data_IF_228599669145
#
_entry.id   IF_228599669145
#
_cell.length_a   1.000
_cell.length_b   1.000
_cell.length_c   1.000
_cell.angle_alpha   90.00
_cell.angle_beta   90.00
_cell.angle_gamma   90.00
#
_symmetry.space_group_name_H-M   'P 1'
#
loop_
_entity.id
_entity.type
_entity.pdbx_description
1 polymer ?
#
# COMPACT_ATOMS: atom_id res chain seq x y z
N UNK A 1 2.72 7.57 -22.36
CA UNK A 1 2.50 7.35 -21.00
C UNK A 1 2.83 7.63 -19.76
N UNK A 2 1.70 8.72 -18.93
CA UNK A 2 1.59 9.30 -18.24
C UNK A 2 1.45 8.83 -16.78
N UNK A 3 2.47 7.67 -16.52
CA UNK A 3 2.72 7.09 -14.89
C UNK A 3 2.75 8.15 -13.65
N UNK A 4 2.88 9.53 -13.97
CA UNK A 4 2.91 10.46 -13.26
C UNK A 4 1.99 11.06 -11.84
N UNK A 5 0.74 10.45 -12.49
CA UNK A 5 -0.49 10.07 -11.83
C UNK A 5 -0.50 8.92 -11.19
N UNK A 6 0.36 8.20 -11.29
CA UNK A 6 -0.23 6.32 -10.97
C UNK A 6 0.49 5.93 -9.73
N UNK A 7 0.01 5.74 -8.59
CA UNK A 7 0.54 4.94 -6.99
C UNK A 7 0.59 3.96 -6.67
N UNK A 8 1.65 3.37 -6.15
CA UNK A 8 0.99 2.32 -5.35
C UNK A 8 1.51 2.41 -3.93
N UNK A 9 0.68 1.91 -3.11
CA UNK A 9 0.70 2.39 -1.83
C UNK A 9 0.81 1.51 -0.77
N UNK A 10 1.56 1.49 -0.03
CA UNK A 10 2.24 0.50 0.79
C UNK A 10 1.14 -0.29 2.31
N UNK A 11 1.01 -1.78 1.96
CA UNK A 11 0.08 -2.38 2.88
C UNK A 11 -1.47 -2.40 1.91
N UNK A 12 -1.38 -1.90 0.65
CA UNK A 12 -2.27 -1.89 -0.13
C UNK A 12 -1.86 -3.03 -1.51
N UNK A 13 -2.73 -3.83 -1.96
CA UNK A 13 -2.51 -4.48 -3.11
C UNK A 13 -2.95 -3.68 -4.52
N UNK A 14 -2.42 -3.61 -5.57
CA UNK A 14 -2.87 -3.11 -6.86
C UNK A 14 -2.45 -1.57 -6.75
N UNK A 15 -2.63 -0.80 -7.74
CA UNK A 15 -2.42 0.62 -8.38
C UNK A 15 -3.55 1.49 -8.23
N UNK A 16 -3.31 2.82 -7.72
CA UNK A 16 -3.99 3.79 -7.43
C UNK A 16 -3.55 4.97 -8.55
N UNK A 17 -5.18 5.84 -9.11
CA UNK A 17 -4.84 7.07 -9.98
C UNK A 17 -4.90 8.26 -8.64
N UNK A 18 -3.74 9.28 -8.95
CA UNK A 18 -4.29 10.22 -7.85
C UNK A 18 -5.10 11.69 -8.57
N UNK A 19 -6.32 11.59 -7.70
CA UNK A 19 -7.38 12.31 -8.18
C UNK A 19 -7.50 13.58 -7.44
N UNK A 20 -7.07 13.67 -6.67
CA UNK A 20 -7.28 15.10 -5.85
C UNK A 20 -6.28 15.26 -4.52
N UNK A 21 -5.58 16.04 -4.44
CA UNK A 21 -5.04 15.99 -2.69
C UNK A 21 -6.04 16.79 -1.48
N UNK A 22 -6.30 16.33 -0.54
CA UNK A 22 -6.62 17.25 0.53
C UNK A 22 -5.89 17.50 1.81
N UNK A 23 -6.67 18.18 2.67
CA UNK A 23 -5.95 18.54 3.91
C UNK A 23 -4.76 17.27 4.60
N UNK A 24 -5.44 16.71 4.62
CA UNK A 24 -5.04 15.04 5.43
C UNK A 24 -4.53 13.84 4.91
N UNK A 25 -4.08 14.57 3.10
CA UNK A 25 -3.49 13.50 2.70
C UNK A 25 -3.87 13.19 0.88
N UNK A 26 -4.35 12.06 0.70
CA UNK A 26 -5.03 12.57 -0.91
C UNK A 26 -5.82 11.60 -1.39
N UNK A 27 -7.07 11.68 -2.36
CA UNK A 27 -8.01 10.89 -2.67
C UNK A 27 -7.51 9.85 -3.85
N UNK A 28 -7.37 9.15 -4.10
CA UNK A 28 -7.02 8.04 -4.62
C UNK A 28 -8.02 7.11 -5.14
N UNK A 29 -7.79 6.38 -6.76
CA UNK A 29 -8.71 5.41 -7.52
C UNK A 29 -7.87 4.59 -7.59
N UNK A 30 -8.84 3.19 -7.15
CA UNK A 30 -8.19 1.46 -7.98
C UNK A 30 -8.35 1.86 -8.79
N UNK A 31 -7.15 1.22 -9.93
CA UNK A 31 -7.63 1.04 -11.05
C UNK A 31 -7.88 -0.75 -11.28
N UNK A 32 -8.54 -1.26 -10.10
CA UNK A 32 -8.82 -2.93 -9.95
C UNK A 32 -9.98 -2.60 -10.09
N UNK A 33 -10.65 -1.82 -9.26
CA UNK A 33 -12.31 -1.30 -8.80
C UNK A 33 -12.90 -0.15 -9.43
N UNK A 34 -12.49 0.68 -9.87
CA UNK A 34 -12.56 1.85 -9.78
C UNK A 34 -13.00 3.28 -8.89
N UNK A 35 -13.01 2.02 -7.04
CA UNK A 35 -13.25 2.83 -6.45
C UNK A 35 -12.42 3.91 -6.02
N UNK A 36 -13.15 5.31 -5.32
CA UNK A 36 -12.15 6.20 -5.00
C UNK A 36 -12.38 6.15 -3.26
N UNK A 37 -11.00 6.31 -2.87
CA UNK A 37 -10.76 6.12 -1.00
C UNK A 37 -9.77 7.09 -0.58
N UNK A 38 -9.71 7.62 0.50
CA UNK A 38 -9.29 8.71 0.72
C UNK A 38 -7.33 7.97 1.87
N UNK A 39 -6.56 8.55 1.12
CA UNK A 39 -5.29 7.87 1.51
C UNK A 39 -4.51 9.02 2.81
N UNK A 40 -4.21 8.68 3.93
CA UNK A 40 -3.91 9.67 4.85
C UNK A 40 -2.23 10.15 4.41
N UNK A 41 -2.05 10.69 5.03
CA UNK A 41 -0.38 10.79 4.78
C UNK A 41 0.44 9.96 5.67
N UNK A 42 0.04 9.06 6.37
CA UNK A 42 0.95 8.34 6.87
C UNK A 42 0.77 6.98 6.32
N UNK A 43 0.59 6.76 5.10
CA UNK A 43 0.79 5.90 4.07
C UNK A 43 1.76 6.12 3.49
N UNK A 44 2.90 5.19 3.62
CA UNK A 44 4.18 5.30 2.18
C UNK A 44 3.66 5.31 0.85
N UNK A 45 3.99 6.45 0.26
CA UNK A 45 3.30 6.45 -1.39
C UNK A 45 3.97 5.93 -1.96
N UNK A 46 4.67 5.42 -3.26
CA UNK A 46 5.18 5.41 -4.34
C UNK A 46 4.61 5.69 -5.56
N UNK A 47 4.88 6.79 -6.26
CA UNK A 47 5.14 6.70 -7.49
C UNK A 47 5.66 6.39 -8.65
N UNK A 48 4.68 5.95 -9.54
CA UNK A 48 5.34 5.14 -10.63
C UNK A 48 6.35 5.67 -11.78
N UNK A 49 6.59 6.52 -11.58
CA UNK A 49 7.71 7.27 -12.28
C UNK A 49 8.84 7.69 -11.43
N UNK A 50 8.72 7.60 -10.40
CA UNK A 50 10.03 7.74 -9.59
C UNK A 50 10.76 6.65 -9.18
N UNK A 51 9.99 5.24 -9.64
CA UNK A 51 10.70 3.69 -9.04
C UNK A 51 11.38 3.36 -10.56
N UNK A 52 12.58 3.28 -10.03
CA UNK A 52 13.89 2.44 -10.97
C UNK A 52 13.86 1.43 -10.56
N UNK A 53 14.30 0.36 -11.35
CA UNK A 53 15.26 -0.99 -11.52
C UNK A 53 16.48 -1.02 -11.45
N UNK A 54 17.12 -1.50 -10.22
CA UNK A 54 18.32 -1.56 -10.77
C UNK A 54 19.16 -2.61 -11.62
N UNK A 55 20.02 -2.18 -12.14
CA UNK A 55 20.88 -2.54 -13.26
C UNK A 55 22.45 -2.88 -12.80
N UNK A 56 23.37 -4.00 -13.66
CA UNK A 56 24.91 -3.86 -13.53
C UNK A 56 25.24 -2.58 -13.84
N UNK A 57 24.35 -1.53 -15.11
CA UNK A 57 25.14 -0.38 -15.24
C UNK A 57 24.52 0.59 -14.31
N UNK A 58 23.74 0.64 -13.61
CA UNK A 58 23.10 1.50 -12.63
C UNK A 58 21.79 1.11 -12.45
N UNK A 59 20.66 2.24 -13.17
CA UNK A 59 19.31 2.15 -12.78
C UNK A 59 18.45 2.26 -14.17
N UNK A 60 17.40 1.50 -14.75
CA UNK A 60 16.29 1.75 -15.62
C UNK A 60 15.07 2.06 -15.27
N UNK A 61 14.42 3.20 -15.47
CA UNK A 61 13.43 3.72 -14.75
C UNK A 61 12.02 2.39 -14.97
N UNK A 62 11.39 2.26 -14.93
CA UNK A 62 9.46 1.61 -14.95
C UNK A 62 9.20 1.98 -16.21
N UNK A 63 8.95 3.18 -16.60
CA UNK A 63 8.64 3.39 -18.08
C UNK A 63 9.35 2.99 -18.84
N UNK A 64 10.52 2.40 -18.59
CA UNK A 64 11.41 1.51 -20.19
C UNK A 64 11.34 0.60 -19.86
N UNK A 65 11.09 -0.19 -18.46
CA UNK A 65 10.69 -1.52 -18.31
C UNK A 65 9.40 -1.96 -18.99
N UNK A 66 8.25 -1.35 -18.51
CA UNK A 66 7.17 -1.41 -19.04
C UNK A 66 7.14 -1.29 -20.46
N UNK A 67 7.84 -0.10 -21.42
CA UNK A 67 7.86 -0.18 -22.63
C UNK A 67 8.38 -1.58 -23.73
N UNK A 68 9.29 -1.77 -22.81
CA UNK A 68 9.94 -3.67 -23.90
C UNK A 68 9.78 -4.35 -22.97
N UNK A 69 8.09 -4.56 -22.14
CA UNK A 69 7.45 -5.81 -21.89
C UNK A 69 5.89 -5.47 -23.28
N UNK A 70 5.62 -4.36 -23.18
CA UNK A 70 4.98 -3.78 -24.10
C UNK A 70 5.23 -4.04 -25.69
N UNK A 71 6.35 -4.05 -25.92
CA UNK A 71 7.41 -4.22 -27.59
C UNK A 71 7.50 -6.13 -27.58
N UNK A 72 7.50 -6.67 -26.19
CA UNK A 72 8.21 -8.43 -26.51
C UNK A 72 6.55 -8.87 -26.79
N UNK A 73 5.21 -8.38 -25.61
CA UNK A 73 3.76 -8.68 -25.42
C UNK A 73 3.01 -7.91 -26.79
N UNK A 74 3.71 -7.04 -28.16
CA UNK A 74 2.41 -6.61 -28.80
C UNK A 74 1.67 -5.57 -28.23
N UNK A 75 1.87 -5.15 -27.25
CA UNK A 75 1.17 -3.99 -26.68
C UNK A 75 -0.72 -5.45 -25.93
N UNK A 76 0.03 -6.16 -25.83
CA UNK A 76 -0.66 -7.67 -24.88
C UNK A 76 -0.46 -7.46 -23.68
N UNK A 77 -0.87 -8.47 -22.88
CA UNK A 77 -0.92 -8.48 -21.34
C UNK A 77 0.13 -9.75 -21.18
N UNK A 78 1.72 -9.42 -20.17
CA UNK A 78 2.49 -10.25 -20.09
C UNK A 78 1.75 -11.80 -19.19
N UNK A 79 2.69 -12.25 -18.83
CA UNK A 79 2.90 -13.70 -18.14
C UNK A 79 1.88 -13.33 -16.65
N UNK A 80 1.31 -14.22 -15.87
CA UNK A 80 0.75 -13.83 -14.67
C UNK A 80 1.50 -13.92 -13.69
N UNK A 81 1.46 -12.89 -13.18
CA UNK A 81 2.34 -12.44 -11.79
C UNK A 81 2.08 -13.31 -10.39
N UNK A 82 1.67 -14.37 -10.21
CA UNK A 82 1.17 -16.10 -9.65
C UNK A 82 2.02 -16.90 -10.28
N UNK A 83 2.62 -17.20 -11.72
CA UNK A 83 3.73 -17.86 -12.02
C UNK A 83 4.75 -18.37 -10.90
N UNK A 84 5.58 -19.37 -11.52
CA UNK A 84 6.46 -19.98 -10.10
C UNK A 84 7.63 -18.76 -10.08
N UNK A 85 8.50 -18.51 -9.37
CA UNK A 85 9.75 -17.94 -9.31
C UNK A 85 10.57 -17.99 -10.18
N UNK A 86 11.15 -18.94 -10.89
CA UNK A 86 11.95 -19.09 -12.01
C UNK A 86 11.45 -18.45 -13.38
N UNK A 87 9.92 -18.80 -13.83
CA UNK A 87 9.21 -18.65 -14.66
C UNK A 87 9.31 -16.73 -14.51
N UNK A 88 9.02 -16.33 -13.38
CA UNK A 88 8.89 -14.76 -13.42
C UNK A 88 10.23 -14.11 -13.98
N UNK A 89 11.14 -14.60 -13.04
CA UNK A 89 12.98 -14.16 -12.98
C UNK A 89 13.45 -14.65 -14.62
N UNK A 90 13.01 -15.72 -15.55
CA UNK A 90 13.27 -15.97 -16.64
C UNK A 90 13.14 -15.19 -17.73
N UNK A 91 11.82 -15.15 -17.67
CA UNK A 91 10.59 -13.90 -18.25
C UNK A 91 11.29 -12.47 -17.93
N UNK A 92 11.72 -11.71 -16.38
CA UNK A 92 12.39 -10.72 -16.77
C UNK A 92 13.78 -10.59 -17.42
N UNK A 93 14.61 -11.56 -17.09
CA UNK A 93 15.96 -11.67 -17.95
C UNK A 93 15.72 -11.09 -19.45
N UNK A 94 14.64 -11.81 -19.97
CA UNK A 94 14.15 -11.90 -21.74
C UNK A 94 13.97 -10.31 -21.76
N UNK A 95 13.65 -9.46 -20.81
CA UNK A 95 13.11 -7.74 -21.17
C UNK A 95 13.96 -7.21 -20.73
N UNK A 96 15.32 -7.91 -19.89
CA UNK A 96 15.99 -6.55 -18.91
C UNK A 96 17.15 -7.47 -18.66
N UNK A 97 17.98 -7.86 -19.83
CA UNK A 97 19.52 -9.07 -19.57
C UNK A 97 20.01 -9.01 -18.29
N UNK A 98 20.28 -6.81 -18.08
CA UNK A 98 21.35 -6.67 -17.35
C UNK A 98 20.81 -6.05 -16.09
N UNK A 99 19.69 -6.67 -15.31
CA UNK A 99 19.25 -6.54 -14.11
C UNK A 99 20.25 -6.72 -12.90
N UNK A 100 20.06 -6.03 -11.88
CA UNK A 100 21.09 -6.72 -10.43
C UNK A 100 20.26 -7.74 -9.88
N UNK A 101 20.72 -9.62 -10.08
CA UNK A 101 19.79 -10.37 -9.12
C UNK A 101 19.96 -9.98 -7.52
N UNK A 102 20.96 -9.56 -6.92
CA UNK A 102 20.95 -9.49 -5.56
C UNK A 102 20.36 -8.47 -5.29
N UNK A 103 19.59 -7.42 -5.58
CA UNK A 103 19.38 -6.11 -5.10
C UNK A 103 17.89 -6.25 -6.05
N UNK A 104 17.32 -6.54 -7.22
CA UNK A 104 16.22 -6.96 -7.74
C UNK A 104 15.42 -8.48 -7.36
N UNK A 105 14.45 -7.85 -5.58
CA UNK A 105 13.85 -9.68 -4.99
C UNK A 105 12.80 -9.73 -6.16
N UNK A 106 12.89 -11.18 -6.22
CA UNK A 106 11.35 -11.89 -6.75
C UNK A 106 10.32 -11.23 -6.46
N UNK A 107 9.86 -10.64 -5.24
CA UNK A 107 8.62 -10.32 -5.20
C UNK A 107 8.52 -8.60 -5.54
N UNK A 108 9.53 -8.34 -5.84
CA UNK A 108 9.49 -6.71 -6.91
C UNK A 108 9.14 -6.85 -8.46
N UNK A 109 9.89 -8.06 -9.17
CA UNK A 109 9.60 -8.59 -10.04
C UNK A 109 8.12 -8.67 -10.43
N UNK A 110 7.16 -9.54 -9.35
CA UNK A 110 5.84 -10.12 -9.15
C UNK A 110 5.14 -8.75 -9.44
N UNK A 111 6.01 -7.73 -8.74
CA UNK A 111 4.53 -6.61 -8.40
C UNK A 111 5.34 -5.46 -9.82
N UNK A 112 5.97 -5.73 -10.62
CA UNK A 112 6.20 -4.75 -11.95
C UNK A 112 5.39 -5.57 -12.68
N UNK A 113 5.36 -7.34 -12.98
CA UNK A 113 4.38 -7.75 -14.27
C UNK A 113 2.92 -7.61 -13.65
N UNK A 114 2.63 -7.80 -12.33
CA UNK A 114 0.83 -7.19 -11.79
C UNK A 114 0.83 -5.63 -12.02
N UNK A 115 1.63 -4.63 -12.41
CA UNK A 115 1.17 -3.41 -12.35
C UNK A 115 1.05 -3.01 -13.68
N UNK A 116 2.37 -3.89 -14.63
CA UNK A 116 2.40 -3.65 -15.96
C UNK A 116 0.71 -4.46 -16.57
N UNK A 117 0.07 -5.37 -16.47
CA UNK A 117 -1.06 -6.13 -15.90
C UNK A 117 -2.63 -5.03 -15.87
N UNK A 118 -2.44 -4.73 -14.74
CA UNK A 118 -3.11 -3.29 -14.54
C UNK A 118 -3.31 -2.72 -15.51
N UNK A 119 -2.12 -1.89 -15.67
CA UNK A 119 -1.72 -0.51 -16.50
C UNK A 119 -2.66 -0.73 -17.89
N UNK A 120 -2.00 -1.96 -18.27
CA UNK A 120 -2.73 -2.71 -20.13
C UNK A 120 -4.16 -2.55 -19.77
N UNK A 121 -4.85 -3.52 -18.46
CA UNK A 121 -5.97 -3.17 -18.60
C UNK A 121 -6.83 -1.99 -18.49
N UNK A 122 -6.57 -0.46 -18.00
CA UNK A 122 -7.12 0.29 -17.76
C UNK A 122 -6.45 1.22 -18.84
N UNK A 123 -5.77 0.39 -20.29
CA UNK A 123 -5.20 1.19 -21.49
C UNK A 123 -4.58 2.95 -21.06
N UNK A 124 -4.03 2.44 -19.57
CA UNK A 124 -3.32 3.60 -19.18
C UNK A 124 -1.64 3.70 -19.56
N UNK A 125 -1.15 2.86 -20.89
CA UNK A 125 0.09 2.34 -21.22
C UNK A 125 -0.17 3.26 -22.72
N UNK A 126 -1.30 3.15 -23.42
CA UNK A 126 -1.39 3.83 -24.20
C UNK A 126 -1.20 3.03 -25.65
N UNK A 127 -2.22 2.45 -25.72
CA UNK A 127 -1.74 2.11 -27.42
C UNK A 127 -3.49 1.21 -27.64
N UNK A 128 -4.79 0.97 -27.07
CA UNK A 128 -5.64 1.20 -27.55
C UNK A 128 -6.91 1.57 -27.03
N UNK A 129 -7.78 1.91 -28.10
CA UNK A 129 -8.90 2.52 -27.56
C UNK A 129 -9.91 1.34 -27.40
N UNK A 130 -9.94 0.62 -26.51
CA UNK A 130 -10.94 -0.36 -26.60
C UNK A 130 -11.73 0.06 -25.05
N UNK A 131 -13.02 0.75 -24.92
CA UNK A 131 -14.30 0.21 -24.49
C UNK A 131 -14.58 0.40 -22.86
N UNK A 132 -14.24 1.51 -22.35
CA UNK A 132 -14.70 1.41 -20.69
C UNK A 132 -16.33 1.33 -20.79
N UNK A 133 -16.87 0.22 -20.19
CA UNK A 133 -18.50 -0.19 -20.59
C UNK A 133 -18.64 -0.63 -18.77
N UNK A 134 -19.82 0.89 -18.56
CA UNK A 134 -20.66 0.16 -17.90
C UNK A 134 -20.90 -0.57 -16.55
N UNK A 135 -21.58 -0.30 -15.33
CA UNK A 135 -22.43 0.69 -15.12
C UNK A 135 -22.80 0.91 -13.49
N UNK A 136 -23.56 1.79 -13.04
CA UNK A 136 -24.09 2.41 -11.34
C UNK A 136 -24.79 0.63 -11.37
N UNK A 137 -26.06 0.87 -10.72
CA UNK A 137 -26.54 1.45 -8.76
C UNK A 137 -26.42 0.50 -8.05
N UNK A 138 -26.63 0.70 -6.41
CA UNK A 138 -27.53 1.72 -6.18
C UNK A 138 -27.03 2.21 -4.91
N UNK A 139 -28.07 3.01 -4.14
CA UNK A 139 -27.95 3.74 -2.56
C UNK A 139 -29.06 2.86 -2.15
N UNK A 140 -28.94 2.47 -1.03
CA UNK A 140 -29.87 2.03 0.23
C UNK A 140 -29.64 2.09 1.60
N UNK A 141 -29.72 3.53 2.31
CA UNK A 141 -30.10 3.17 3.56
C UNK A 141 -31.46 4.05 3.83
N UNK A 142 -31.68 3.35 5.00
CA UNK A 142 -32.39 4.04 6.11
C UNK A 142 -32.18 3.35 7.62
N UNK A 143 -31.30 4.88 8.47
CA UNK A 143 -32.21 5.37 9.75
C UNK A 143 -33.26 4.37 10.10
N UNK A 144 -33.33 4.42 11.21
CA UNK A 144 -33.44 5.62 12.52
C UNK A 144 -32.84 5.88 13.93
N UNK A 145 -32.84 6.63 14.54
CA UNK A 145 -32.92 6.75 15.73
C UNK A 145 -31.51 6.43 16.97
N UNK A 146 -31.23 7.02 17.97
CA UNK A 146 -31.94 7.70 18.90
C UNK A 146 -31.42 9.65 19.10
N UNK A 147 -31.82 10.44 19.75
CA UNK A 147 -31.49 11.64 20.24
C UNK A 147 -32.59 12.13 21.59
N UNK A 148 -30.72 12.54 22.55
CA UNK A 148 -31.41 12.81 23.50
C UNK A 148 -29.64 13.10 24.33
N UNK A 149 -29.72 14.81 24.37
CA UNK A 149 -29.39 15.42 25.32
C UNK A 149 -30.10 16.58 25.40
N UNK A 150 -30.31 17.64 27.09
CA UNK A 150 -28.71 17.25 27.64
C UNK A 150 -28.57 17.04 28.50
N UNK A 151 -27.38 17.58 29.92
CA UNK A 151 -27.23 18.71 31.07
C UNK A 151 -25.87 18.81 31.62
N UNK A 152 -25.56 20.16 31.42
CA UNK A 152 -24.35 20.67 32.22
C UNK A 152 -24.19 20.14 33.43
N UNK A 153 -22.88 20.44 34.23
CA UNK A 153 -22.18 21.73 34.37
C UNK A 153 -20.42 21.42 34.70
N UNK A 154 -20.38 22.87 34.60
CA UNK A 154 -18.83 23.49 34.65
C UNK A 154 -18.28 22.81 36.24
N UNK A 155 -16.63 22.82 36.62
CA UNK A 155 -16.33 23.37 37.55
C UNK A 155 -14.73 22.96 37.08
N UNK A 156 -13.80 23.28 36.77
CA UNK A 156 -12.39 24.18 37.27
C UNK A 156 -11.53 23.35 38.16
N UNK A 157 -10.38 24.07 37.43
CA UNK A 157 -8.99 23.72 38.24
C UNK A 157 -8.73 24.75 38.87
N UNK A 158 -7.91 24.61 39.99
CA UNK A 158 -6.28 24.53 40.09
C UNK A 158 -5.91 24.10 41.08
N UNK A 159 -4.53 23.38 40.66
CA UNK A 159 -3.04 22.90 41.33
C UNK A 159 -2.70 23.19 42.78
N UNK A 160 -2.06 22.38 42.78
CA UNK A 160 -1.30 22.25 44.08
C UNK A 160 -1.60 21.97 45.85
N UNK A 161 -0.80 21.33 46.29
CA UNK A 161 0.89 20.99 46.58
C UNK A 161 1.11 20.11 47.70
N UNK A 162 2.43 19.35 47.87
CA UNK A 162 3.28 19.07 49.18
C UNK A 162 2.35 17.81 49.70
N UNK A 163 2.87 16.53 50.76
CA UNK A 163 4.43 16.42 51.13
C UNK A 163 4.05 14.66 50.58
N UNK A 164 5.14 13.98 51.05
CA UNK A 164 6.98 14.22 51.27
C UNK A 164 6.85 13.24 52.71
N UNK A 165 7.11 12.07 52.86
CA UNK A 165 7.63 11.36 53.76
C UNK A 165 7.93 9.34 52.77
N UNK A 166 8.57 8.47 53.35
CA UNK A 166 9.88 8.67 53.78
C UNK A 166 10.18 7.54 53.59
N UNK A 167 11.52 7.19 52.92
CA UNK A 167 12.56 6.50 53.14
C UNK A 167 12.42 4.98 53.69
N UNK A 168 12.95 3.93 52.67
CA UNK A 168 13.62 2.39 52.93
C UNK A 168 13.86 1.92 54.24
N UNK A 169 13.79 -0.05 54.37
CA UNK A 169 14.75 -0.43 53.81
C UNK A 169 14.99 -2.07 54.90
N UNK A 170 14.92 -3.03 54.16
CA UNK A 170 14.99 -4.26 54.17
C UNK A 170 14.54 -5.61 55.40
N UNK A 171 13.82 -6.22 54.52
CA UNK A 171 14.27 -7.48 55.45
C UNK A 171 13.37 -8.36 56.36
N UNK A 172 12.91 -9.86 56.53
CA UNK A 172 13.57 -10.84 55.66
C UNK A 172 12.62 -11.61 56.20
N UNK A 173 12.82 -13.00 55.54
CA UNK A 173 12.64 -14.71 56.18
C UNK A 173 11.65 -14.82 57.24
N UNK A 174 10.40 -15.93 56.26
CA UNK A 174 10.38 -17.05 56.87
C UNK A 174 9.69 -17.95 55.68
N UNK A 175 10.44 -19.37 55.78
CA UNK A 175 9.91 -21.00 55.61
C UNK A 175 8.82 -21.14 55.43
N UNK A 176 8.37 -21.27 53.77
CA UNK A 176 8.52 -22.79 53.17
C UNK A 176 7.22 -24.11 53.89
N UNK A 177 6.65 -24.71 53.05
CA UNK A 177 6.13 -26.27 53.10
C UNK A 177 5.29 -25.99 51.96
N UNK A 178 5.26 -27.41 50.87
CA UNK A 178 5.75 -28.33 50.42
C UNK A 178 4.91 -29.38 50.38
N UNK A 179 4.97 -29.91 49.22
CA UNK A 179 4.23 -31.10 48.55
C UNK A 179 2.94 -30.94 48.45
N UNK A 180 2.15 -31.67 47.64
CA UNK A 180 2.66 -33.04 46.77
C UNK A 180 1.30 -33.69 45.41
N UNK A 181 1.60 -34.28 44.71
CA UNK A 181 1.17 -34.99 43.38
C UNK A 181 0.10 -34.53 43.10
N UNK A 182 -0.30 -35.50 41.70
CA UNK A 182 0.23 -36.52 41.25
C UNK A 182 0.00 -36.27 39.79
#
# INVERSE_FOLDING_TARGET
MSLDKIVSISGKPGLYHLRAQTRSGFIAESLADGKKMPVGLRHNVSVLSEISIYTLDGESPLREVFAKISAKENGGKAIDHKSSKDELEAYFFEILPNFDEDRVYPSDIKKVIQWYNLLQQNDLLGEKETENSIDSTEDSKPKAAVKAEPKTVKSANPQSKVAKSSTAKKGASAKSTAARKK
#
